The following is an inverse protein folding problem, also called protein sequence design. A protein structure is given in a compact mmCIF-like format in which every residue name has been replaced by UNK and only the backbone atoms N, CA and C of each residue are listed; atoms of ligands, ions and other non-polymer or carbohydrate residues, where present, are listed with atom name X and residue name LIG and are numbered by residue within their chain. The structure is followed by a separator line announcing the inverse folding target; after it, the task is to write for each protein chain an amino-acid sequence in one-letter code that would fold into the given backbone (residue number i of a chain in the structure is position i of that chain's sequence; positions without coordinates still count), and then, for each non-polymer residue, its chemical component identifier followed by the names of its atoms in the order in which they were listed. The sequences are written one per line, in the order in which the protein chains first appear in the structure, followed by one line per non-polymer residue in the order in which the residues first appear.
data_IF_136214284860
#
_entry.id   IF_136214284860
#
_cell.length_a   1.000
_cell.length_b   1.000
_cell.length_c   1.000
_cell.angle_alpha   90.00
_cell.angle_beta   90.00
_cell.angle_gamma   90.00
#
_symmetry.space_group_name_H-M   'P 1'
#
loop_
_entity.id
_entity.type
_entity.pdbx_description
1 polymer ?
#
# COMPACT_ATOMS: atom_id res chain seq x y z
N UNK A 1 5.34 1.71 -16.01
CA UNK A 1 5.19 0.52 -15.18
C UNK A 1 6.09 -0.22 -15.07
N UNK A 2 6.17 -0.82 -13.82
CA UNK A 2 7.19 -1.67 -13.31
C UNK A 2 6.23 -2.93 -12.58
N UNK A 3 6.42 -4.04 -12.75
CA UNK A 3 6.06 -5.26 -12.88
C UNK A 3 5.51 -6.12 -11.49
N UNK A 4 4.19 -6.11 -11.15
CA UNK A 4 4.23 -6.63 -9.56
C UNK A 4 5.54 -7.45 -9.25
N UNK A 5 5.73 -8.33 -10.06
CA UNK A 5 7.03 -9.22 -9.80
C UNK A 5 8.49 -8.14 -9.55
N UNK A 6 8.57 -7.37 -10.18
CA UNK A 6 9.71 -6.53 -10.14
C UNK A 6 9.71 -5.86 -8.95
N UNK A 7 8.18 -5.32 -8.36
CA UNK A 7 8.07 -4.18 -7.47
C UNK A 7 8.58 -5.09 -6.01
N UNK A 8 7.61 -6.76 -6.24
CA UNK A 8 8.53 -7.82 -5.03
C UNK A 8 9.80 -7.80 -5.27
N UNK A 9 10.27 -8.06 -6.06
CA UNK A 9 11.74 -8.61 -5.95
C UNK A 9 12.64 -7.39 -5.04
N UNK A 10 12.33 -5.97 -5.61
CA UNK A 10 13.05 -4.74 -5.12
C UNK A 10 12.38 -5.17 -3.46
N UNK A 11 11.18 -5.21 -3.09
CA UNK A 11 10.75 -5.21 -1.93
C UNK A 11 11.30 -6.24 -0.93
N UNK A 12 11.72 -7.11 -1.76
CA UNK A 12 12.57 -8.63 -1.12
C UNK A 12 14.11 -8.05 -0.99
N UNK A 13 14.96 -7.55 -1.90
CA UNK A 13 15.94 -7.04 -1.54
C UNK A 13 16.35 -5.29 -0.23
N UNK A 14 15.09 -5.01 -0.05
CA UNK A 14 15.27 -4.29 0.91
C UNK A 14 15.06 -4.65 2.23
N UNK A 15 14.60 -5.61 2.27
CA UNK A 15 14.35 -6.42 3.26
C UNK A 15 15.82 -6.95 4.17
N UNK A 16 16.48 -6.56 4.42
CA UNK A 16 17.85 -6.82 5.36
C UNK A 16 18.16 -7.19 6.35
N UNK A 17 18.60 -8.06 7.11
CA UNK A 17 18.14 -8.97 8.48
C UNK A 17 19.51 -7.23 9.36
N UNK A 18 19.04 -6.85 10.12
CA UNK A 18 19.54 -5.91 11.11
C UNK A 18 19.48 -4.76 10.10
N UNK A 19 19.07 -4.60 9.65
CA UNK A 19 19.03 -2.91 8.99
C UNK A 19 17.17 -2.75 8.58
N UNK A 20 16.47 -2.14 9.47
CA UNK A 20 14.98 -2.44 9.38
C UNK A 20 15.00 -1.25 8.36
N UNK A 21 13.73 -2.06 7.43
CA UNK A 21 13.11 -1.04 6.44
C UNK A 21 12.00 -0.22 7.43
N UNK A 22 11.89 1.40 7.38
CA UNK A 22 10.63 1.89 7.75
C UNK A 22 9.90 2.35 6.61
N UNK A 23 8.96 1.60 6.81
CA UNK A 23 7.29 2.09 5.86
C UNK A 23 6.73 2.67 6.19
N UNK A 24 6.26 3.58 5.69
CA UNK A 24 5.40 4.77 6.25
C UNK A 24 3.63 4.00 5.08
N UNK A 25 2.75 4.26 5.98
CA UNK A 25 1.39 4.23 6.01
C UNK A 25 0.72 5.17 5.18
N UNK A 26 0.36 5.16 3.92
CA UNK A 26 -0.66 6.10 3.38
C UNK A 26 -1.83 5.82 3.45
N UNK A 27 -2.80 6.95 3.38
CA UNK A 27 -4.30 6.53 3.57
C UNK A 27 -4.71 7.59 1.73
N UNK A 28 -4.41 8.13 1.39
CA UNK A 28 -4.75 9.29 0.15
C UNK A 28 -3.45 9.06 -0.84
N UNK A 29 -4.01 9.12 -1.89
CA UNK A 29 -2.64 9.52 -2.91
C UNK A 29 -2.16 10.49 -2.81
N UNK A 30 -2.50 11.51 -1.94
CA UNK A 30 -1.25 13.14 -2.13
C UNK A 30 -0.55 12.43 -1.34
N UNK A 31 -1.16 12.41 0.15
CA UNK A 31 0.34 11.30 1.08
C UNK A 31 1.11 10.68 0.21
N UNK A 32 0.57 9.62 -0.33
CA UNK A 32 1.57 8.52 -0.83
C UNK A 32 2.67 9.57 -1.89
N UNK A 33 2.19 10.65 -2.34
CA UNK A 33 3.26 11.76 -3.72
C UNK A 33 4.45 12.48 -2.52
N UNK A 34 3.55 12.73 -1.38
CA UNK A 34 4.28 13.66 -0.65
C UNK A 34 5.09 12.62 -0.10
N UNK A 35 4.96 11.98 0.91
CA UNK A 35 5.37 10.77 1.08
C UNK A 35 6.84 9.93 0.39
N UNK A 36 6.64 9.76 -0.79
CA UNK A 36 7.40 9.26 -1.80
C UNK A 36 8.30 10.30 -2.31
N UNK A 37 8.27 11.44 -1.80
CA UNK A 37 9.39 12.45 -2.40
C UNK A 37 10.28 13.19 -1.15
N UNK A 38 10.02 12.18 -0.22
CA UNK A 38 10.58 12.56 0.83
C UNK A 38 12.32 12.19 1.06
N UNK A 39 13.35 12.47 1.40
CA UNK A 39 14.17 12.18 1.59
C UNK A 39 14.83 10.86 2.59
N UNK A 40 15.22 9.39 2.01
CA UNK A 40 15.23 8.28 2.73
C UNK A 40 14.04 7.49 2.56
N UNK A 41 13.15 7.77 2.03
CA UNK A 41 12.07 6.90 2.00
C UNK A 41 12.36 5.57 1.37
N UNK A 42 12.15 4.63 1.13
CA UNK A 42 12.10 3.03 0.09
C UNK A 42 11.31 2.39 0.23
N UNK A 43 10.24 2.48 0.92
CA UNK A 43 8.86 1.92 0.75
C UNK A 43 7.93 2.30 1.27
N UNK A 44 6.72 2.20 0.55
CA UNK A 44 5.22 2.97 1.24
C UNK A 44 4.22 1.46 1.26
N UNK A 45 3.51 1.65 2.21
CA UNK A 45 2.34 0.88 2.76
C UNK A 45 0.90 1.28 2.26
N UNK A 46 0.07 0.70 2.28
CA UNK A 46 -1.46 1.57 2.72
C UNK A 46 -2.14 0.94 3.73
N UNK A 47 -2.89 1.78 4.12
CA UNK A 47 -3.88 1.74 5.36
C UNK A 47 -5.37 1.63 5.39
N UNK A 48 -5.30 0.47 5.13
CA UNK A 48 -7.19 0.22 5.39
C UNK A 48 -7.80 0.92 5.93
N UNK A 49 -7.63 0.68 7.51
CA UNK A 49 -8.26 1.31 8.00
C UNK A 49 -7.90 2.72 8.17
N UNK A 50 -7.18 3.40 7.97
CA UNK A 50 -7.18 4.81 7.68
C UNK A 50 -7.65 5.43 6.62
N UNK A 51 -7.58 4.22 5.80
CA UNK A 51 -8.14 4.77 4.19
C UNK A 51 -10.21 4.84 4.23
N UNK A 52 -10.71 3.67 5.33
CA UNK A 52 -12.27 3.64 5.48
C UNK A 52 -12.42 5.14 6.32
N UNK A 53 -11.81 5.54 7.48
CA UNK A 53 -11.79 6.62 8.31
C UNK A 53 -12.38 7.88 7.63
N UNK A 54 -11.10 8.03 6.49
CA UNK A 54 -10.93 9.29 5.46
C UNK A 54 -12.44 9.23 4.14
N UNK A 55 -12.81 8.27 4.60
CA UNK A 55 -14.57 8.02 3.76
C UNK A 55 -15.91 8.27 4.37
N UNK A 56 -15.22 8.17 6.06
CA UNK A 56 -16.86 8.04 6.99
C UNK A 56 -17.23 6.69 6.45
N UNK A 57 -16.57 5.56 6.24
CA UNK A 57 -16.63 3.65 6.29
C UNK A 57 -16.79 3.48 7.27
N UNK A 58 -17.70 2.42 7.90
CA UNK A 58 -17.42 1.88 9.01
C UNK A 58 -16.70 0.38 7.85
N UNK A 59 -15.34 0.54 8.65
CA UNK A 59 -14.19 -0.60 7.97
C UNK A 59 -14.87 -2.05 7.97
N UNK A 60 -15.75 -2.62 8.82
CA UNK A 60 -16.28 -4.04 8.67
C UNK A 60 -17.16 -4.38 8.29
N UNK A 61 -17.79 -2.59 7.35
CA UNK A 61 -19.09 -3.11 6.69
C UNK A 61 -19.45 -2.85 5.23
N UNK A 62 -18.69 -1.35 5.03
CA UNK A 62 -18.80 -0.65 3.68
C UNK A 62 -17.21 -1.03 2.76
N UNK A 63 -16.27 -1.21 3.65
CA UNK A 63 -14.86 -1.45 2.73
C UNK A 63 -14.39 -2.24 2.23
N UNK A 64 -15.07 -2.53 1.20
CA UNK A 64 -14.98 -4.04 0.16
C UNK A 64 -13.82 -3.44 -0.50
N UNK A 65 -13.44 -5.11 -0.83
CA UNK A 65 -11.52 -5.69 -1.50
C UNK A 65 -12.23 -4.67 -2.87
N UNK A 66 -12.67 -4.34 -3.41
CA UNK A 66 -12.50 -3.86 -5.01
C UNK A 66 -12.07 -2.24 -4.38
N UNK A 67 -12.78 -1.84 -3.50
CA UNK A 67 -12.82 -0.19 -3.37
C UNK A 67 -11.25 0.11 -2.82
N UNK A 68 -10.74 -0.62 -1.82
CA UNK A 68 -8.90 -1.35 -1.46
C UNK A 68 -8.13 -1.12 -2.79
N UNK A 69 -8.67 -2.08 -3.61
CA UNK A 69 -7.79 -2.23 -4.89
C UNK A 69 -7.48 -1.35 -5.71
N UNK A 70 -8.92 -0.60 -6.14
CA UNK A 70 -8.89 1.19 -6.62
C UNK A 70 -8.02 1.86 -6.25
N UNK A 71 -8.36 1.82 -4.93
CA UNK A 71 -6.97 2.87 -3.95
C UNK A 71 -5.86 2.10 -4.47
N UNK A 72 -5.48 1.23 -3.88
CA UNK A 72 -4.21 0.66 -4.23
C UNK A 72 -3.51 0.97 -6.13
N UNK A 73 -4.26 0.84 -7.18
CA UNK A 73 -4.20 1.64 -7.84
C UNK A 73 -3.82 2.64 -8.80
N UNK A 74 -4.08 3.66 -7.71
CA UNK A 74 -4.20 4.93 -8.04
C UNK A 74 -2.65 5.34 -7.11
N UNK A 75 -2.27 4.72 -6.03
CA UNK A 75 -1.33 5.05 -5.46
C UNK A 75 -0.48 4.46 -5.83
N UNK A 76 -0.36 2.77 -6.58
CA UNK A 76 0.70 2.64 -7.42
C UNK A 76 0.96 3.49 -8.89
N UNK A 77 0.25 4.11 -9.21
CA UNK A 77 0.30 5.26 -10.31
C UNK A 77 0.97 6.74 -9.96
N UNK A 78 1.07 6.53 -8.43
CA UNK A 78 2.03 7.71 -8.17
C UNK A 78 3.32 7.51 -7.62
N UNK A 79 3.65 6.40 -7.51
CA UNK A 79 4.15 5.66 -6.61
C UNK A 79 5.37 4.97 -7.73
N UNK A 80 5.13 4.68 -8.71
CA UNK A 80 5.75 3.93 -9.83
C UNK A 80 6.63 5.05 -10.76
N UNK A 81 6.70 6.28 -10.38
CA UNK A 81 7.47 6.98 -11.51
C UNK A 81 8.43 7.25 -10.36
N UNK A 82 8.51 6.76 -9.13
CA UNK A 82 9.51 6.95 -8.35
C UNK A 82 10.45 5.81 -8.15
N UNK A 83 9.88 4.91 -8.45
CA UNK A 83 10.34 3.53 -8.34
C UNK A 83 10.55 2.84 -6.75
N UNK A 84 8.79 3.26 -6.21
CA UNK A 84 9.26 3.00 -4.39
C UNK A 84 7.96 1.86 -4.94
N UNK A 85 8.37 0.69 -4.02
CA UNK A 85 7.88 -0.28 -3.69
C UNK A 85 6.19 -0.24 -2.80
N UNK A 86 5.19 -0.48 -3.13
CA UNK A 86 4.02 -0.37 -2.45
C UNK A 86 3.49 -1.64 -1.79
N UNK A 87 3.26 -1.64 -0.53
CA UNK A 87 2.77 -2.83 0.47
C UNK A 87 1.38 -2.52 0.51
N UNK A 88 0.33 -3.71 -0.03
CA UNK A 88 -0.65 -3.27 -0.01
C UNK A 88 -1.33 -3.88 1.82
N UNK A 89 -2.19 -3.48 2.32
CA UNK A 89 -2.49 -3.86 3.48
C UNK A 89 -3.67 -4.90 3.31
N UNK A 90 -3.50 -6.15 4.05
CA UNK A 90 -4.60 -7.16 3.45
C UNK A 90 -4.94 -7.27 4.80
N UNK A 91 -6.53 -6.38 4.92
CA UNK A 91 -7.52 -6.72 5.99
C UNK A 91 -8.28 -7.79 6.21
N UNK A 92 -8.43 -8.62 7.43
CA UNK A 92 -8.82 -9.59 8.19
C UNK A 92 -10.12 -10.51 7.61
N UNK A 93 -10.67 -8.33 6.72
CA UNK A 93 -12.70 -8.80 6.28
C UNK A 93 -12.58 -9.24 5.61
N UNK A 94 -11.45 -8.94 4.51
CA UNK A 94 -11.89 -10.12 3.14
C UNK A 94 -11.67 -11.31 2.86
N UNK A 95 -13.21 -11.79 3.21
CA UNK A 95 -13.35 -13.14 2.25
C UNK A 95 -12.73 -13.60 1.48
N UNK A 96 -11.92 -14.15 1.21
CA UNK A 96 -11.18 -14.35 0.29
C UNK A 96 -12.31 -15.94 -0.41
N UNK A 97 -12.56 -15.53 -1.64
CA UNK A 97 -13.43 -16.14 -2.06
C UNK A 97 -12.63 -17.92 -2.41
N UNK A 98 -13.15 -18.87 -2.03
CA UNK A 98 -13.13 -20.51 -1.29
C UNK A 98 -11.93 -21.02 -0.40
N UNK A 99 -11.77 -19.77 0.44
CA UNK A 99 -11.36 -20.52 1.90
C UNK A 99 -12.20 -20.35 2.80
N UNK A 100 -12.45 -21.74 3.55
CA UNK A 100 -13.34 -21.52 4.85
C UNK A 100 -12.31 -21.72 6.13
#
# INVERSE_FOLDING_TARGET
MTTTAAQAELLRCLHVPGTPLIVTAARDAITVKIVAGAPGVRALATASHSVSVSFDFDFDFDFDFDFEKSFVQDAAGVSDPLCIPLIQSAARAFRVPGRR
#
